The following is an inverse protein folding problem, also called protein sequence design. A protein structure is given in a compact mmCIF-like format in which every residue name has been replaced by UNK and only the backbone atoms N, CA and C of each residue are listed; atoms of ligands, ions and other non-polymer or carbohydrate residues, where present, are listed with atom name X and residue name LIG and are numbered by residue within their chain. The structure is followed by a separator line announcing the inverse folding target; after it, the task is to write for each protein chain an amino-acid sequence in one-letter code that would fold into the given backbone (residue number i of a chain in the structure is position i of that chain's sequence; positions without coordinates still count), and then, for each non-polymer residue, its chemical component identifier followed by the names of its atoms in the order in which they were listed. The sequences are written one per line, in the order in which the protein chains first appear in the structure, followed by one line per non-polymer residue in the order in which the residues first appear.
data_IF_196844309607
#
_entry.id   IF_196844309607
#
_cell.length_a   1.000
_cell.length_b   1.000
_cell.length_c   1.000
_cell.angle_alpha   90.00
_cell.angle_beta   90.00
_cell.angle_gamma   90.00
#
_symmetry.space_group_name_H-M   'P 1'
#
loop_
_entity.id
_entity.type
_entity.pdbx_description
1 polymer ?
#
# COMPACT_ATOMS: atom_id res chain seq x y z
N UNK A 1 -8.76 38.12 -29.36
CA UNK A 1 -10.43 39.00 -28.49
C UNK A 1 -9.97 38.35 -27.10
N UNK A 2 -9.75 38.92 -26.20
CA UNK A 2 -10.46 39.38 -25.01
C UNK A 2 -10.74 38.01 -24.16
N UNK A 3 -10.75 38.45 -22.59
CA UNK A 3 -10.07 39.56 -21.73
C UNK A 3 -9.59 38.90 -20.45
N UNK A 4 -8.82 39.27 -19.09
CA UNK A 4 -8.95 38.94 -17.94
C UNK A 4 -9.60 39.65 -17.00
N UNK A 5 -9.69 39.11 -15.59
CA UNK A 5 -9.05 38.96 -15.11
C UNK A 5 -10.37 39.14 -13.60
N UNK A 6 -9.51 38.74 -12.52
CA UNK A 6 -9.81 39.12 -11.01
C UNK A 6 -9.15 38.79 -9.73
N UNK A 7 -7.86 39.30 -9.63
CA UNK A 7 -7.00 39.37 -8.23
C UNK A 7 -7.32 40.82 -7.38
N UNK A 8 -7.76 40.25 -6.28
CA UNK A 8 -7.80 41.14 -5.04
C UNK A 8 -7.69 40.36 -3.57
N UNK A 9 -6.69 40.59 -3.38
CA UNK A 9 -5.97 41.52 -2.19
C UNK A 9 -6.69 41.72 -0.57
N UNK A 10 -6.03 42.07 0.07
CA UNK A 10 -6.10 42.67 1.55
C UNK A 10 -6.61 41.93 2.37
N UNK A 11 -6.69 41.72 3.38
CA UNK A 11 -5.09 42.35 4.53
C UNK A 11 -5.53 41.78 5.58
N UNK A 12 -4.30 41.77 6.61
CA UNK A 12 -3.64 41.82 7.99
C UNK A 12 -4.17 42.70 9.13
N UNK A 13 -4.04 41.82 9.85
CA UNK A 13 -3.49 42.63 11.10
C UNK A 13 -4.76 42.96 12.21
N UNK A 14 -4.63 42.44 13.27
CA UNK A 14 -4.57 42.85 14.63
C UNK A 14 -5.18 43.18 15.35
N UNK A 15 -6.05 43.35 16.32
CA UNK A 15 -5.89 43.73 17.84
C UNK A 15 -7.02 42.77 18.46
N UNK A 16 -6.04 42.64 20.18
CA UNK A 16 -6.07 41.69 21.35
C UNK A 16 -7.23 42.81 21.98
N UNK A 17 -7.59 42.20 23.63
CA UNK A 17 -8.14 42.86 24.69
C UNK A 17 -9.45 43.31 24.52
N UNK A 18 -10.14 43.15 26.05
CA UNK A 18 -9.74 42.78 26.75
C UNK A 18 -11.03 42.41 27.75
N UNK A 19 -10.32 41.78 29.01
CA UNK A 19 -11.46 41.24 30.15
C UNK A 19 -12.54 41.56 31.00
N UNK A 20 -12.77 40.72 31.65
CA UNK A 20 -13.91 40.83 32.74
C UNK A 20 -15.08 42.29 32.46
N UNK A 21 -15.96 41.51 33.58
CA UNK A 21 -16.72 41.77 34.72
C UNK A 21 -18.28 40.98 34.63
N UNK A 22 -17.77 39.66 35.51
CA UNK A 22 -18.60 39.74 37.09
C UNK A 22 -19.47 40.81 37.56
N UNK A 23 -21.01 40.03 37.85
CA UNK A 23 -21.72 40.00 38.80
C UNK A 23 -23.11 39.60 38.60
N UNK A 24 -23.04 38.44 39.53
CA UNK A 24 -24.05 38.00 40.36
C UNK A 24 -25.55 38.55 40.11
N UNK A 25 -26.73 37.66 39.09
CA UNK A 25 -27.91 38.15 39.99
C UNK A 25 -29.16 36.74 39.78
N UNK A 26 -29.97 36.25 40.91
CA UNK A 26 -30.58 35.33 40.79
C UNK A 26 -31.98 35.57 40.56
N UNK A 27 -32.50 34.76 39.63
CA UNK A 27 -34.14 34.61 39.26
C UNK A 27 -34.69 33.38 38.21
N UNK A 28 -35.61 32.83 38.54
CA UNK A 28 -35.99 31.95 37.86
C UNK A 28 -36.88 32.20 36.22
N UNK A 29 -36.57 31.51 35.32
CA UNK A 29 -37.23 31.45 34.11
C UNK A 29 -36.41 29.94 33.56
N UNK A 30 -37.68 29.12 33.94
CA UNK A 30 -37.86 27.53 33.13
C UNK A 30 -37.71 28.01 31.54
N UNK A 31 -36.83 27.78 30.82
CA UNK A 31 -36.48 28.29 29.02
C UNK A 31 -37.29 26.88 28.44
N UNK A 32 -38.48 27.01 28.50
CA UNK A 32 -39.46 25.62 27.76
C UNK A 32 -38.52 26.29 26.53
N UNK A 33 -37.80 25.38 25.84
CA UNK A 33 -37.53 25.41 24.37
C UNK A 33 -38.78 24.39 23.53
N UNK A 34 -39.40 25.74 22.46
CA UNK A 34 -40.38 25.40 21.96
C UNK A 34 -40.18 25.07 20.79
N UNK A 35 -40.52 23.70 20.62
CA UNK A 35 -40.37 23.03 19.58
C UNK A 35 -41.23 22.97 18.47
N UNK A 36 -41.51 24.48 17.78
CA UNK A 36 -42.47 24.60 16.87
C UNK A 36 -41.86 25.89 15.51
N UNK A 37 -41.19 25.34 15.00
CA UNK A 37 -40.84 25.73 13.83
C UNK A 37 -39.44 24.62 13.28
N UNK A 38 -39.89 24.18 12.18
CA UNK A 38 -39.74 24.21 10.82
C UNK A 38 -39.62 22.76 10.42
N UNK A 39 -41.37 22.11 10.36
CA UNK A 39 -41.58 21.09 9.19
C UNK A 39 -41.12 21.88 8.30
N UNK A 40 -40.26 22.18 7.64
CA UNK A 40 -39.90 22.39 5.91
C UNK A 40 -39.03 21.46 5.84
N UNK A 41 -39.76 20.32 4.72
CA UNK A 41 -39.23 19.82 3.33
C UNK A 41 -37.84 18.90 3.75
N UNK A 42 -38.64 17.80 4.03
CA UNK A 42 -37.80 16.54 3.89
C UNK A 42 -37.68 16.71 2.07
N UNK A 43 -36.84 17.34 1.70
CA UNK A 43 -36.37 17.41 0.13
C UNK A 43 -35.77 15.53 0.22
N UNK A 44 -36.39 14.77 -0.42
CA UNK A 44 -35.79 13.53 -0.86
C UNK A 44 -34.48 14.35 -1.58
N UNK A 45 -33.19 14.51 -0.89
CA UNK A 45 -32.06 15.04 -1.73
C UNK A 45 -31.67 13.67 -2.54
N UNK A 46 -31.88 13.47 -3.72
CA UNK A 46 -31.50 12.31 -4.40
C UNK A 46 -29.71 12.41 -4.37
N UNK A 47 -28.70 12.14 -4.30
CA UNK A 47 -28.09 11.94 -3.76
C UNK A 47 -27.03 10.95 -5.15
N UNK A 48 -26.40 11.79 -5.79
CA UNK A 48 -25.92 11.22 -7.44
C UNK A 48 -25.12 10.07 -6.23
N UNK A 49 -24.42 8.74 -7.63
CA UNK A 49 -23.59 7.55 -6.85
C UNK A 49 -22.17 8.42 -6.67
N UNK A 50 -21.93 8.96 -7.04
CA UNK A 50 -20.54 9.73 -7.05
C UNK A 50 -20.60 10.31 -5.80
N UNK A 51 -21.39 11.20 -5.44
CA UNK A 51 -21.63 11.92 -4.24
C UNK A 51 -21.82 11.30 -3.28
N UNK A 52 -22.16 9.69 -3.30
CA UNK A 52 -22.40 8.85 -2.31
C UNK A 52 -21.15 8.27 -2.15
N UNK A 53 -20.54 7.95 -3.03
CA UNK A 53 -19.33 7.46 -2.97
C UNK A 53 -17.80 8.86 -2.22
N UNK A 54 -18.36 9.47 -2.76
CA UNK A 54 -16.87 10.21 -2.02
C UNK A 54 -17.60 10.51 -0.57
N UNK A 55 -18.76 11.00 -0.38
CA UNK A 55 -18.84 11.10 1.27
C UNK A 55 -18.77 10.08 1.94
N UNK A 56 -18.66 8.35 1.48
CA UNK A 56 -18.45 7.13 2.23
C UNK A 56 -17.03 6.95 2.09
N UNK A 57 -16.32 7.35 0.98
CA UNK A 57 -14.71 7.37 1.21
C UNK A 57 -14.40 8.48 2.25
N UNK A 58 -14.72 9.79 2.33
CA UNK A 58 -14.47 10.32 3.08
C UNK A 58 -14.56 10.05 4.59
N UNK A 59 -16.02 9.41 5.00
CA UNK A 59 -16.28 8.75 6.37
C UNK A 59 -15.41 7.62 6.42
N UNK A 60 -14.93 6.76 5.34
CA UNK A 60 -14.52 5.30 5.81
C UNK A 60 -12.11 5.54 6.00
N UNK A 61 -12.34 6.98 5.52
CA UNK A 61 -10.95 7.51 5.72
C UNK A 61 -10.61 8.07 7.54
N UNK A 62 -11.56 8.50 7.93
CA UNK A 62 -11.67 9.02 9.55
C UNK A 62 -11.84 8.22 10.54
N UNK A 63 -12.51 6.60 9.76
CA UNK A 63 -12.67 5.76 10.53
C UNK A 63 -11.12 4.48 10.66
N UNK A 64 -9.84 5.50 9.87
CA UNK A 64 -8.66 4.38 9.43
C UNK A 64 -8.13 3.86 10.86
N UNK A 65 -8.44 4.71 11.86
CA UNK A 65 -7.24 4.80 13.13
C UNK A 65 -7.16 3.47 13.80
N UNK A 66 -8.20 2.51 13.96
CA UNK A 66 -8.44 1.17 14.26
C UNK A 66 -8.07 0.12 13.34
N UNK A 67 -8.07 0.33 11.91
CA UNK A 67 -7.51 -0.28 10.71
C UNK A 67 -7.92 -1.42 10.50
N UNK A 68 -8.29 -2.41 11.17
CA UNK A 68 -8.58 -3.81 11.43
C UNK A 68 -10.05 -4.25 11.86
N UNK A 69 -10.40 -4.62 10.99
CA UNK A 69 -12.43 -4.99 11.36
C UNK A 69 -11.65 -6.34 11.84
N UNK A 70 -12.43 -6.91 12.83
CA UNK A 70 -12.14 -8.30 13.06
C UNK A 70 -13.03 -9.21 12.78
N UNK A 71 -12.59 -10.54 12.08
CA UNK A 71 -13.75 -11.50 11.68
C UNK A 71 -15.11 -11.51 12.27
N UNK A 72 -14.89 -11.17 13.22
CA UNK A 72 -16.43 -10.75 14.07
C UNK A 72 -17.36 -10.17 13.66
N UNK A 73 -16.42 -9.05 13.62
CA UNK A 73 -16.84 -7.61 13.17
C UNK A 73 -18.06 -7.76 11.88
N UNK A 74 -16.89 -8.45 10.53
CA UNK A 74 -17.27 -8.71 9.33
C UNK A 74 -18.57 -9.62 8.91
N UNK A 75 -18.69 -10.31 10.21
CA UNK A 75 -19.55 -11.38 10.09
C UNK A 75 -20.63 -11.10 10.30
N UNK A 76 -20.77 -10.13 11.08
CA UNK A 76 -22.20 -9.49 11.87
C UNK A 76 -22.62 -8.61 10.64
N UNK A 77 -21.76 -7.46 10.50
CA UNK A 77 -22.34 -6.72 9.11
C UNK A 77 -22.78 -7.15 8.08
N UNK A 78 -21.72 -8.96 7.95
CA UNK A 78 -22.40 -9.45 6.57
C UNK A 78 -24.03 -10.31 6.96
N UNK A 79 -24.09 -10.50 8.09
CA UNK A 79 -25.75 -10.95 8.44
C UNK A 79 -26.70 -9.59 8.51
N UNK A 80 -25.99 -8.60 9.06
CA UNK A 80 -27.37 -7.27 8.11
C UNK A 80 -27.52 -7.22 7.49
N UNK A 81 -26.82 -7.62 6.76
CA UNK A 81 -26.91 -7.29 4.97
C UNK A 81 -27.60 -8.70 4.30
N UNK A 82 -28.00 -9.91 5.44
CA UNK A 82 -28.97 -11.07 4.47
C UNK A 82 -27.56 -11.86 4.01
N UNK A 83 -26.26 -11.74 3.79
CA UNK A 83 -25.20 -12.60 4.00
C UNK A 83 -24.96 -13.62 4.39
N UNK A 84 -24.69 -15.16 4.15
CA UNK A 84 -24.68 -16.35 5.13
C UNK A 84 -23.34 -16.17 5.75
N UNK A 85 -23.05 -16.49 6.78
CA UNK A 85 -21.64 -16.11 7.58
C UNK A 85 -21.06 -17.66 6.12
N UNK A 86 -21.25 -18.56 5.72
CA UNK A 86 -20.49 -19.92 5.23
C UNK A 86 -20.49 -18.70 3.88
N UNK A 87 -20.38 -18.18 3.01
CA UNK A 87 -20.79 -17.30 1.96
C UNK A 87 -19.37 -16.30 2.20
N UNK A 88 -19.49 -15.73 3.65
CA UNK A 88 -18.48 -14.83 3.71
C UNK A 88 -17.02 -15.68 3.96
N UNK A 89 -17.15 -16.36 4.89
CA UNK A 89 -15.87 -17.41 5.13
C UNK A 89 -15.21 -18.18 3.89
N UNK A 90 -15.71 -18.30 2.88
CA UNK A 90 -15.34 -18.91 1.60
C UNK A 90 -14.77 -17.50 0.79
N UNK A 91 -15.64 -16.60 1.19
CA UNK A 91 -14.95 -15.74 0.19
C UNK A 91 -13.26 -15.20 0.73
N UNK A 92 -13.56 -14.88 2.49
CA UNK A 92 -12.69 -14.64 3.21
C UNK A 92 -11.11 -15.95 2.69
N UNK A 93 -11.11 -17.41 2.42
CA UNK A 93 -10.30 -18.15 2.04
C UNK A 93 -9.97 -17.44 0.57
N UNK A 94 -10.63 -17.35 -0.43
CA UNK A 94 -10.68 -17.11 -1.66
C UNK A 94 -9.52 -16.23 -1.48
N UNK A 95 -9.93 -14.73 -1.23
CA UNK A 95 -9.11 -13.68 -1.05
C UNK A 95 -7.79 -13.59 -0.45
N UNK A 96 -7.88 -14.77 0.30
CA UNK A 96 -6.44 -14.99 1.08
C UNK A 96 -5.77 -15.87 -0.47
N UNK A 97 -6.13 -16.95 -0.87
CA UNK A 97 -6.32 -18.13 -2.03
C UNK A 97 -5.48 -17.24 -3.02
N UNK A 98 -5.70 -16.05 -3.12
CA UNK A 98 -5.42 -14.90 -4.29
C UNK A 98 -4.25 -14.12 -3.90
N UNK A 99 -4.00 -13.60 -2.82
CA UNK A 99 -3.39 -12.59 -2.35
C UNK A 99 -1.91 -13.82 -2.15
N UNK A 100 -1.94 -14.99 -1.84
CA UNK A 100 -1.15 -16.10 -1.61
C UNK A 100 -0.36 -16.02 -3.00
N UNK A 101 -1.01 -16.19 -4.07
CA UNK A 101 -0.29 -16.45 -4.92
C UNK A 101 0.72 -15.10 -5.72
N UNK A 102 0.25 -14.12 -5.62
CA UNK A 102 0.71 -12.48 -5.86
C UNK A 102 2.08 -12.55 -4.64
N UNK A 103 1.90 -12.45 -3.39
CA UNK A 103 3.03 -12.43 -2.67
C UNK A 103 3.81 -14.03 -2.95
N UNK A 104 3.75 -15.14 -3.42
CA UNK A 104 4.94 -16.05 -3.76
C UNK A 104 5.26 -15.45 -5.09
N UNK A 105 4.46 -15.04 -6.00
CA UNK A 105 4.96 -14.55 -7.37
C UNK A 105 5.81 -13.53 -6.75
N UNK A 106 5.87 -12.09 -5.96
CA UNK A 106 6.86 -11.03 -5.12
C UNK A 106 8.08 -11.74 -4.80
N UNK A 107 7.48 -13.06 -4.25
CA UNK A 107 8.83 -13.53 -3.13
C UNK A 107 9.76 -14.18 -4.36
N UNK A 108 9.47 -15.12 -5.15
CA UNK A 108 10.05 -15.60 -6.49
C UNK A 108 11.31 -14.51 -6.99
N UNK A 109 10.29 -13.36 -7.79
CA UNK A 109 10.83 -12.04 -8.59
C UNK A 109 12.26 -11.78 -7.23
N UNK A 110 11.88 -11.76 -6.01
CA UNK A 110 12.78 -11.08 -5.12
C UNK A 110 14.11 -12.08 -4.95
N UNK A 111 13.56 -13.42 -4.97
CA UNK A 111 14.72 -14.37 -4.56
C UNK A 111 15.26 -14.35 -5.94
N UNK A 112 15.29 -14.26 -7.35
CA UNK A 112 16.05 -14.40 -8.61
C UNK A 112 16.83 -13.40 -8.22
N UNK A 113 16.22 -12.04 -8.06
CA UNK A 113 16.85 -11.12 -7.89
C UNK A 113 18.45 -10.74 -6.78
N UNK A 114 18.26 -11.28 -5.56
CA UNK A 114 19.20 -11.56 -4.75
C UNK A 114 20.27 -12.56 -5.20
N UNK A 115 19.60 -13.92 -6.00
CA UNK A 115 20.48 -14.84 -6.44
C UNK A 115 21.32 -14.35 -7.45
N UNK A 116 21.01 -13.52 -8.49
CA UNK A 116 21.94 -12.43 -9.24
C UNK A 116 22.79 -11.60 -8.34
N UNK A 117 22.52 -10.83 -7.52
CA UNK A 117 23.68 -10.16 -6.55
C UNK A 117 24.80 -11.08 -6.01
N UNK A 118 24.39 -12.00 -5.76
CA UNK A 118 25.36 -13.02 -5.48
C UNK A 118 27.07 -13.15 -6.17
N UNK A 119 25.84 -13.96 -7.55
CA UNK A 119 26.94 -14.13 -8.01
C UNK A 119 27.93 -12.39 -9.25
N UNK A 120 27.22 -11.39 -9.21
CA UNK A 120 27.77 -10.15 -9.08
C UNK A 120 28.81 -9.59 -8.21
N UNK A 121 28.50 -10.25 -6.80
CA UNK A 121 29.59 -9.53 -5.48
C UNK A 121 30.57 -10.87 -6.05
N UNK A 122 30.55 -12.26 -6.13
CA UNK A 122 31.48 -12.57 -6.79
C UNK A 122 32.31 -12.16 -8.10
N UNK A 123 31.53 -12.05 -9.01
CA UNK A 123 32.25 -11.58 -10.42
C UNK A 123 33.17 -10.05 -9.82
N UNK A 124 32.97 -9.08 -8.79
CA UNK A 124 33.56 -8.21 -8.53
C UNK A 124 34.58 -8.63 -7.87
N UNK A 125 34.39 -9.24 -7.17
CA UNK A 125 35.21 -9.72 -5.87
C UNK A 125 36.69 -10.48 -6.57
N UNK A 126 36.58 -11.62 -7.68
CA UNK A 126 37.49 -11.91 -8.52
C UNK A 126 37.90 -10.83 -9.58
N UNK A 127 37.43 -10.12 -10.01
CA UNK A 127 37.88 -9.75 -11.04
C UNK A 127 38.83 -8.47 -10.43
N UNK A 128 38.11 -7.63 -9.27
CA UNK A 128 39.39 -6.92 -8.22
C UNK A 128 40.39 -7.21 -8.06
N UNK A 129 40.20 -8.96 -7.61
CA UNK A 129 41.58 -9.80 -7.46
C UNK A 129 42.65 -9.72 -8.50
N UNK A 130 41.83 -9.85 -9.55
CA UNK A 130 42.60 -10.43 -11.18
C UNK A 130 43.37 -8.68 -11.63
N UNK A 131 42.67 -7.50 -11.29
CA UNK A 131 43.31 -6.33 -11.89
C UNK A 131 44.24 -6.01 -10.54
N UNK A 132 44.06 -5.82 -9.19
CA UNK A 132 45.42 -6.21 -8.63
C UNK A 132 46.31 -7.00 -8.69
N UNK A 133 46.13 -8.25 -9.22
CA UNK A 133 47.77 -9.13 -9.38
C UNK A 133 48.16 -8.57 -11.03
N UNK A 134 47.52 -7.70 -11.71
CA UNK A 134 48.09 -7.42 -13.12
C UNK A 134 48.51 -5.93 -13.19
N UNK A 135 48.03 -5.45 -11.98
CA UNK A 135 48.66 -4.11 -11.53
C UNK A 135 49.93 -4.05 -10.92
N UNK A 136 50.31 -5.47 -10.02
CA UNK A 136 51.36 -5.45 -9.30
C UNK A 136 52.77 -6.45 -10.29
N UNK A 137 52.16 -7.39 -11.37
CA UNK A 137 52.94 -8.07 -12.07
C UNK A 137 53.42 -7.41 -13.12
N UNK A 138 52.92 -6.39 -13.59
CA UNK A 138 53.75 -5.38 -14.72
C UNK A 138 54.02 -6.37 -16.01
N UNK A 139 52.72 -5.70 -16.90
CA UNK A 139 52.68 -6.89 -17.79
C UNK A 139 51.55 -6.40 -18.78
N UNK A 140 51.48 -7.27 -20.31
CA UNK A 140 50.09 -7.08 -20.69
C UNK A 140 49.08 -7.53 -19.86
N UNK A 141 47.74 -6.51 -20.55
CA UNK A 141 46.30 -6.66 -19.80
C UNK A 141 45.43 -7.97 -19.85
N UNK A 142 46.10 -9.16 -19.42
CA UNK A 142 45.30 -10.36 -19.12
C UNK A 142 44.16 -10.59 -18.58
N UNK A 143 43.50 -9.24 -17.64
CA UNK A 143 42.54 -9.38 -17.18
C UNK A 143 41.41 -9.27 -17.66
N UNK A 144 41.08 -8.26 -19.23
CA UNK A 144 40.51 -8.32 -19.87
C UNK A 144 39.87 -9.53 -20.44
N UNK A 145 40.17 -10.64 -20.36
CA UNK A 145 39.48 -11.90 -21.02
C UNK A 145 38.75 -12.30 -19.96
N UNK A 146 38.94 -12.77 -18.80
CA UNK A 146 38.39 -13.16 -17.84
C UNK A 146 36.77 -12.23 -17.76
N UNK A 147 37.37 -10.82 -17.90
CA UNK A 147 36.25 -9.74 -17.48
C UNK A 147 35.54 -9.96 -18.72
N UNK A 148 35.79 -10.26 -19.56
CA UNK A 148 34.72 -9.98 -20.63
C UNK A 148 34.00 -11.49 -21.06
N UNK A 149 35.00 -12.64 -20.53
CA UNK A 149 34.41 -13.87 -20.86
C UNK A 149 32.93 -13.97 -20.06
N UNK A 150 33.23 -14.04 -18.50
CA UNK A 150 32.76 -14.13 -17.49
C UNK A 150 31.61 -13.03 -18.12
N UNK A 151 32.25 -11.39 -18.00
CA UNK A 151 31.18 -10.71 -18.03
C UNK A 151 29.56 -11.02 -18.94
N UNK A 152 30.05 -11.44 -19.95
CA UNK A 152 28.70 -11.91 -20.85
C UNK A 152 27.53 -12.78 -20.47
N UNK A 153 28.36 -13.96 -19.73
CA UNK A 153 27.55 -14.84 -18.78
C UNK A 153 26.63 -14.35 -17.72
N UNK A 154 27.26 -13.30 -17.33
CA UNK A 154 26.88 -12.20 -15.84
C UNK A 154 25.33 -11.70 -16.36
N UNK A 155 25.75 -10.85 -17.79
CA UNK A 155 25.06 -10.36 -18.75
C UNK A 155 23.63 -10.67 -18.72
N UNK A 156 23.51 -11.84 -19.47
CA UNK A 156 22.37 -13.28 -19.25
C UNK A 156 21.62 -13.96 -18.30
N UNK A 157 22.59 -13.54 -17.46
CA UNK A 157 22.10 -13.78 -15.87
C UNK A 157 21.46 -12.65 -15.51
N UNK A 158 22.06 -11.27 -15.73
CA UNK A 158 20.80 -10.39 -15.38
C UNK A 158 19.85 -10.05 -16.08
N UNK A 159 19.73 -10.05 -17.40
CA UNK A 159 18.42 -10.13 -17.90
C UNK A 159 17.49 -10.97 -17.76
N UNK A 160 17.84 -12.45 -17.65
CA UNK A 160 16.65 -13.09 -16.66
C UNK A 160 16.48 -12.99 -15.67
N UNK A 161 17.08 -12.48 -14.85
CA UNK A 161 17.17 -12.26 -13.24
C UNK A 161 15.95 -10.63 -12.93
N UNK A 162 15.99 -9.45 -13.97
CA UNK A 162 15.27 -8.65 -14.04
C UNK A 162 14.33 -8.60 -14.51
N UNK A 163 13.84 -9.69 -15.80
CA UNK A 163 12.71 -9.98 -16.51
C UNK A 163 12.44 -11.28 -17.26
N UNK A 164 12.01 -12.10 -15.48
CA UNK A 164 11.89 -13.44 -15.62
C UNK A 164 10.53 -13.63 -16.59
N UNK A 165 10.55 -14.32 -17.01
CA UNK A 165 8.90 -14.63 -18.15
C UNK A 165 7.76 -15.20 -16.97
N UNK A 166 6.68 -14.91 -17.66
CA UNK A 166 5.65 -14.79 -17.18
C UNK A 166 5.71 -16.25 -16.52
N UNK A 167 5.56 -17.37 -17.62
CA UNK A 167 5.77 -18.48 -17.18
C UNK A 167 6.72 -19.33 -16.14
N UNK A 168 7.83 -18.78 -15.89
CA UNK A 168 8.98 -18.89 -14.95
C UNK A 168 8.34 -18.16 -13.97
N UNK A 169 7.91 -17.60 -13.17
CA UNK A 169 7.29 -16.38 -12.47
C UNK A 169 5.94 -17.58 -11.51
N UNK A 170 5.02 -17.69 -12.57
CA UNK A 170 4.18 -18.67 -12.49
C UNK A 170 4.47 -20.08 -11.78
N UNK A 171 5.25 -20.96 -12.26
CA UNK A 171 5.91 -22.26 -12.11
C UNK A 171 6.88 -21.97 -10.46
N UNK A 172 7.38 -21.21 -10.25
CA UNK A 172 8.46 -20.19 -9.25
C UNK A 172 7.55 -19.78 -8.00
N UNK A 173 6.56 -19.28 -8.33
CA UNK A 173 5.28 -19.47 -6.76
C UNK A 173 4.64 -20.25 -6.77
N UNK A 174 4.35 -21.20 -7.72
CA UNK A 174 3.52 -22.81 -7.44
C UNK A 174 4.35 -23.75 -6.82
N UNK A 175 6.06 -23.45 -7.00
CA UNK A 175 6.91 -24.21 -5.85
C UNK A 175 7.30 -23.75 -4.76
N UNK A 176 6.97 -22.45 -4.53
CA UNK A 176 7.07 -21.56 -3.33
C UNK A 176 5.49 -21.97 -2.56
N UNK A 177 4.35 -21.82 -2.91
CA UNK A 177 3.29 -22.54 -2.70
C UNK A 177 3.04 -24.05 -1.80
N UNK A 178 3.77 -24.77 -2.60
CA UNK A 178 3.90 -26.55 -2.71
C UNK A 178 4.44 -26.56 -1.12
N UNK A 179 5.90 -25.64 -1.12
CA UNK A 179 6.55 -26.11 0.03
C UNK A 179 6.00 -25.61 1.03
N UNK A 180 5.45 -24.25 1.60
CA UNK A 180 4.39 -24.12 1.99
C UNK A 180 3.03 -25.16 2.70
N UNK A 181 2.39 -25.69 1.49
CA UNK A 181 1.58 -26.74 1.89
C UNK A 181 2.03 -28.14 2.76
N UNK A 182 3.27 -28.21 2.20
CA UNK A 182 3.75 -29.68 2.61
C UNK A 182 4.52 -29.19 4.26
N UNK A 183 4.62 -27.71 4.42
CA UNK A 183 5.03 -27.64 6.10
C UNK A 183 4.22 -27.76 6.72
N UNK A 184 2.81 -27.23 6.31
CA UNK A 184 1.54 -26.92 7.49
C UNK A 184 1.09 -28.47 7.95
N UNK A 185 0.99 -29.64 6.22
CA UNK A 185 0.61 -30.87 6.53
C UNK A 185 1.76 -31.34 8.05
N UNK A 186 2.81 -30.90 7.68
CA UNK A 186 3.86 -31.74 8.70
C UNK A 186 3.80 -31.05 10.87
N UNK A 187 2.67 -29.93 10.29
CA UNK A 187 2.57 -29.58 11.99
C UNK A 187 1.39 -29.60 12.14
N UNK A 188 0.40 -29.75 11.36
CA UNK A 188 -1.47 -30.09 12.00
C UNK A 188 -1.62 -31.51 12.13
#
# INVERSE_FOLDING_TARGET
MRRRPSRFEGSITSTSTSTSTSTKDKGAATMTYDYRTERETEREEMFTIAEVEAILRRGLNRKRDSGEITRGELIDTARELGLEPREVERAIVEQRKLGAIEAAQEEYKAAKKRGFYRHLRAYLIINAALLLINLVSGGDLWFFYPLIGWGIGLAFHASNAFNPGQREIECGARRILRKRQRRESYFG
#
